data_IF_824073357043
#
_entry.id   IF_824073357043
#
_cell.length_a   1.000
_cell.length_b   1.000
_cell.length_c   1.000
_cell.angle_alpha   90.00
_cell.angle_beta   90.00
_cell.angle_gamma   90.00
#
_symmetry.space_group_name_H-M   'P 1'
#
loop_
_entity.id
_entity.type
_entity.pdbx_description
1 polymer ?
#
# COMPACT_ATOMS: atom_id res chain seq x y z
N UNK A 1 18.62 54.66 19.78
CA UNK A 1 18.28 53.13 19.92
C UNK A 1 18.20 52.52 18.62
N UNK A 2 19.28 51.38 18.24
CA UNK A 2 19.47 50.62 17.44
C UNK A 2 18.62 49.32 17.57
N UNK A 3 17.83 49.17 17.34
CA UNK A 3 17.43 47.40 17.43
C UNK A 3 18.31 46.64 16.66
N UNK A 4 18.77 45.39 17.07
CA UNK A 4 19.40 44.84 15.86
C UNK A 4 18.44 43.17 15.82
N UNK A 5 18.34 43.55 14.20
CA UNK A 5 17.39 42.11 13.81
C UNK A 5 18.30 40.70 14.00
N UNK A 6 17.31 39.64 14.52
CA UNK A 6 18.30 38.02 14.65
C UNK A 6 18.57 37.57 13.08
N UNK A 7 19.48 36.69 13.04
CA UNK A 7 20.45 36.19 12.01
C UNK A 7 19.18 34.94 11.47
N UNK A 8 19.19 35.03 10.07
CA UNK A 8 18.04 34.08 9.71
C UNK A 8 18.18 32.61 10.48
N UNK A 9 17.77 31.77 10.66
CA UNK A 9 18.04 30.39 11.15
C UNK A 9 18.29 29.42 10.24
N UNK A 10 19.76 28.71 9.59
CA UNK A 10 19.71 27.80 8.79
C UNK A 10 18.84 26.25 9.29
N UNK A 11 18.08 26.33 8.65
CA UNK A 11 18.00 24.77 8.51
C UNK A 11 18.92 23.63 8.75
N UNK A 12 18.96 23.12 9.85
CA UNK A 12 20.10 21.98 9.93
C UNK A 12 19.33 20.77 8.41
N UNK A 13 20.53 20.53 7.60
CA UNK A 13 20.21 19.60 6.95
C UNK A 13 19.98 18.41 7.32
N UNK A 14 19.02 17.01 7.50
CA UNK A 14 19.12 16.07 7.96
C UNK A 14 20.10 15.15 6.81
N UNK A 15 21.36 15.07 6.98
CA UNK A 15 21.69 13.90 6.86
C UNK A 15 21.39 12.54 6.90
N UNK A 16 20.52 11.99 6.43
CA UNK A 16 19.86 10.20 6.20
C UNK A 16 21.23 9.94 5.87
N UNK A 17 21.93 8.79 5.54
CA UNK A 17 22.45 7.93 4.98
C UNK A 17 21.93 7.59 3.92
N UNK A 18 22.78 8.07 2.84
CA UNK A 18 22.30 7.42 1.52
C UNK A 18 21.80 5.99 1.26
N UNK A 19 21.01 5.30 1.05
CA UNK A 19 20.55 3.72 0.26
C UNK A 19 21.80 3.70 -0.64
N UNK A 20 22.41 2.50 -0.06
CA UNK A 20 23.25 1.88 -1.26
C UNK A 20 23.18 0.66 -1.27
N UNK A 21 22.20 0.06 -2.79
CA UNK A 21 21.65 -0.88 -2.98
C UNK A 21 23.06 -2.28 -3.01
N UNK A 22 22.20 -3.09 -2.46
CA UNK A 22 23.61 -4.38 -2.11
C UNK A 22 23.54 -5.40 -3.10
N UNK A 23 24.76 -5.51 -3.82
CA UNK A 23 25.19 -6.69 -4.84
C UNK A 23 25.79 -7.65 -4.90
N UNK A 24 25.63 -8.75 -5.94
CA UNK A 24 26.11 -10.19 -5.65
C UNK A 24 27.34 -9.84 -6.15
N UNK A 25 28.25 -11.27 -5.73
CA UNK A 25 29.55 -11.06 -5.86
C UNK A 25 30.11 -10.74 -6.94
N UNK A 26 28.91 -10.99 -8.13
CA UNK A 26 29.10 -10.50 -9.90
C UNK A 26 28.85 -9.38 -10.30
N UNK A 27 28.57 -8.60 -9.14
CA UNK A 27 27.95 -7.15 -9.35
C UNK A 27 26.95 -6.63 -9.63
N UNK A 28 25.87 -7.41 -9.61
CA UNK A 28 24.43 -7.23 -10.09
C UNK A 28 23.81 -6.78 -8.81
N UNK A 29 22.38 -5.96 -9.04
CA UNK A 29 21.45 -5.87 -7.65
C UNK A 29 21.12 -7.17 -7.17
N UNK A 30 21.51 -7.14 -6.14
CA UNK A 30 20.84 -8.35 -4.91
C UNK A 30 19.29 -8.09 -4.79
N UNK A 31 18.50 -8.95 -5.16
CA UNK A 31 17.03 -8.82 -5.00
C UNK A 31 16.61 -9.41 -4.63
N UNK A 32 17.22 -10.58 -3.91
CA UNK A 32 17.03 -11.97 -3.29
C UNK A 32 16.41 -11.63 -1.96
N UNK A 33 15.32 -12.04 -1.19
CA UNK A 33 14.56 -12.14 0.42
C UNK A 33 13.22 -12.18 -0.38
N UNK A 34 11.87 -12.18 0.51
CA UNK A 34 10.82 -11.75 0.62
C UNK A 34 10.19 -10.77 0.23
N UNK A 35 9.65 -10.93 -1.10
CA UNK A 35 8.51 -10.10 -1.97
C UNK A 35 6.84 -10.06 -1.32
N UNK A 36 6.54 -9.19 -1.01
CA UNK A 36 4.93 -8.74 -0.78
C UNK A 36 4.89 -8.03 -1.62
N UNK A 37 3.09 -8.31 -2.33
CA UNK A 37 2.31 -7.29 -2.32
C UNK A 37 1.33 -6.54 -1.59
N UNK A 38 1.29 -7.09 -0.15
CA UNK A 38 0.29 -6.37 0.19
C UNK A 38 0.28 -5.28 0.54
N UNK A 39 -0.88 -4.82 0.36
CA UNK A 39 -0.78 -3.25 -0.11
C UNK A 39 -2.29 -3.18 0.49
N UNK A 40 -2.57 -1.80 1.11
CA UNK A 40 -4.35 -1.00 1.29
C UNK A 40 -4.10 0.41 0.16
N UNK A 41 -3.47 0.09 -0.62
CA UNK A 41 -3.14 1.43 -1.36
C UNK A 41 -4.09 0.67 -2.14
N UNK A 42 -5.34 1.74 -2.92
CA UNK A 42 -6.16 0.75 -4.03
C UNK A 42 -5.55 0.98 -5.34
N UNK A 43 -6.08 0.20 -6.60
CA UNK A 43 -6.03 0.42 -7.75
C UNK A 43 -5.68 1.46 -7.92
N UNK A 44 -7.65 1.85 -8.51
CA UNK A 44 -7.81 3.42 -8.78
C UNK A 44 -7.60 4.32 -7.57
N UNK A 45 -7.25 5.91 -7.64
CA UNK A 45 -8.08 6.75 -6.84
C UNK A 45 -9.42 6.98 -6.54
N UNK A 46 -9.82 7.07 -6.00
CA UNK A 46 -11.51 7.42 -5.65
C UNK A 46 -11.33 8.90 -6.61
N UNK A 47 -13.08 8.75 -7.02
CA UNK A 47 -13.24 10.29 -7.49
C UNK A 47 -12.92 11.43 -6.63
N UNK A 48 -13.46 11.59 -5.17
CA UNK A 48 -13.57 12.73 -4.50
C UNK A 48 -12.04 13.00 -4.33
N UNK A 49 -11.20 12.35 -4.39
CA UNK A 49 -9.64 12.75 -4.27
C UNK A 49 -9.02 13.27 -5.13
N UNK A 50 -9.98 13.48 -6.96
CA UNK A 50 -9.20 13.85 -7.37
C UNK A 50 -8.00 13.87 -7.76
N UNK A 51 -7.06 14.94 -8.18
CA UNK A 51 -5.71 14.60 -8.33
C UNK A 51 -5.14 15.07 -7.32
N UNK A 52 -5.06 14.60 -5.74
CA UNK A 52 -4.49 13.81 -4.12
C UNK A 52 -3.88 12.96 -4.98
N UNK A 53 -2.52 13.27 -4.68
CA UNK A 53 -1.69 12.01 -5.27
C UNK A 53 -1.37 11.06 -3.62
N UNK A 54 -0.97 11.80 -2.40
CA UNK A 54 -0.99 11.67 -1.26
C UNK A 54 -1.49 11.57 0.11
N UNK A 55 -2.34 11.23 0.89
CA UNK A 55 -2.85 10.84 1.77
C UNK A 55 -2.37 11.74 3.40
N UNK A 56 -3.05 12.16 3.71
CA UNK A 56 -2.23 12.89 5.25
C UNK A 56 -1.97 11.54 6.05
N UNK A 57 -1.27 11.56 6.85
CA UNK A 57 -0.75 10.70 7.89
C UNK A 57 -2.38 10.08 8.65
N UNK A 58 -3.14 11.18 9.04
CA UNK A 58 -4.35 10.77 9.93
C UNK A 58 -5.44 10.19 8.94
N UNK A 59 -5.35 10.85 7.30
CA UNK A 59 -6.05 9.88 6.61
C UNK A 59 -5.63 8.47 6.29
N UNK A 60 -4.14 8.57 6.33
CA UNK A 60 -3.59 7.07 5.74
C UNK A 60 -3.76 5.80 7.04
N UNK A 61 -4.02 6.57 8.53
CA UNK A 61 -4.05 5.80 9.60
C UNK A 61 -5.92 5.32 9.33
N UNK A 62 -6.58 6.35 9.57
CA UNK A 62 -7.84 5.76 9.35
C UNK A 62 -8.56 5.20 8.20
N UNK A 63 -7.49 5.53 6.94
CA UNK A 63 -7.37 3.91 6.02
C UNK A 63 -7.06 2.42 6.20
N UNK A 64 -6.22 2.80 6.61
CA UNK A 64 -5.28 0.91 7.24
C UNK A 64 -6.15 0.70 8.29
N UNK A 65 -7.00 1.22 9.14
CA UNK A 65 -8.13 1.09 10.38
C UNK A 65 -9.12 0.38 9.65
N UNK A 66 -9.24 0.80 8.45
CA UNK A 66 -10.72 0.67 7.97
C UNK A 66 -10.75 -0.91 6.95
N UNK A 67 -9.48 -0.69 6.49
CA UNK A 67 -8.79 -1.98 5.60
C UNK A 67 -8.85 -3.31 6.43
N UNK A 68 -8.07 -2.82 7.53
CA UNK A 68 -7.76 -4.01 8.59
C UNK A 68 -9.15 -4.48 9.07
N UNK A 69 -10.16 -3.64 9.14
CA UNK A 69 -11.31 -3.87 9.77
C UNK A 69 -12.11 -5.23 8.69
N UNK A 70 -11.57 -4.96 7.54
CA UNK A 70 -12.75 -5.32 6.18
C UNK A 70 -11.75 -6.85 6.47
N UNK A 71 -10.50 -6.96 6.25
CA UNK A 71 -9.72 -7.98 6.66
C UNK A 71 -9.88 -9.19 7.61
N UNK A 72 -10.34 -8.62 8.88
CA UNK A 72 -10.74 -9.33 9.80
C UNK A 72 -12.53 -10.21 9.61
N UNK A 73 -12.92 -9.41 9.07
CA UNK A 73 -14.19 -9.69 8.59
C UNK A 73 -14.09 -11.12 7.53
N UNK A 74 -13.00 -11.31 6.57
CA UNK A 74 -12.76 -12.32 5.92
C UNK A 74 -11.67 -13.18 6.21
N UNK A 75 -11.59 -13.20 7.56
CA UNK A 75 -10.40 -13.59 8.46
C UNK A 75 -11.92 -14.77 9.22
N UNK A 76 -12.79 -14.34 10.00
CA UNK A 76 -13.81 -14.79 10.26
C UNK A 76 -14.87 -15.78 9.30
N UNK A 77 -14.94 -15.62 8.32
CA UNK A 77 -15.58 -16.45 7.11
C UNK A 77 -14.63 -17.60 6.58
N UNK A 78 -13.29 -17.39 7.13
CA UNK A 78 -12.47 -18.55 6.93
C UNK A 78 -12.13 -19.95 7.76
N UNK A 79 -12.98 -19.27 8.83
CA UNK A 79 -13.13 -20.07 10.52
C UNK A 79 -13.26 -21.34 10.11
N UNK A 80 -12.60 -22.21 11.19
CA UNK A 80 -12.99 -23.91 11.37
C UNK A 80 -14.59 -23.82 11.55
N UNK A 81 -15.42 -24.01 10.77
CA UNK A 81 -17.09 -24.74 11.11
C UNK A 81 -17.28 -26.32 11.60
N UNK A 82 -18.84 -26.19 11.85
CA UNK A 82 -18.91 -27.74 12.27
C UNK A 82 -19.14 -28.61 11.23
N UNK A 83 -18.26 -29.99 11.36
CA UNK A 83 -18.09 -30.56 9.85
C UNK A 83 -19.08 -30.80 9.70
N UNK A 84 -19.30 -31.57 8.44
CA UNK A 84 -20.51 -31.97 8.01
C UNK A 84 -21.99 -30.67 7.39
N UNK A 85 -21.62 -29.77 8.08
CA UNK A 85 -22.77 -29.15 7.32
C UNK A 85 -22.67 -27.82 5.95
N UNK A 86 -23.41 -27.58 5.70
CA UNK A 86 -23.28 -26.69 3.80
C UNK A 86 -22.23 -25.41 4.67
N UNK A 87 -21.85 -24.78 5.72
CA UNK A 87 -20.93 -23.70 6.37
C UNK A 87 -19.52 -24.20 6.18
N UNK A 88 -19.44 -25.92 6.09
CA UNK A 88 -18.25 -26.25 6.07
C UNK A 88 -17.55 -26.52 4.81
N UNK A 89 -18.04 -26.25 3.80
CA UNK A 89 -17.30 -26.19 2.16
C UNK A 89 -16.91 -24.85 1.68
N UNK A 90 -16.02 -24.36 2.64
CA UNK A 90 -15.24 -22.99 2.68
C UNK A 90 -13.93 -23.70 2.35
N UNK A 91 -13.27 -22.58 2.45
CA UNK A 91 -11.84 -22.18 2.73
C UNK A 91 -11.30 -22.42 3.75
N UNK A 92 -10.34 -23.10 4.92
CA UNK A 92 -10.65 -22.89 5.67
C UNK A 92 -8.91 -22.45 5.83
N UNK A 93 -8.60 -21.14 6.25
CA UNK A 93 -7.76 -20.01 6.45
C UNK A 93 -6.59 -20.83 8.12
N UNK A 94 -7.38 -21.25 8.50
CA UNK A 94 -6.86 -21.62 9.26
C UNK A 94 -5.22 -22.86 9.23
N UNK A 95 -6.11 -23.86 8.49
CA UNK A 95 -5.00 -25.27 8.18
C UNK A 95 -4.03 -24.87 7.26
N UNK A 96 -3.31 -23.92 6.37
CA UNK A 96 -2.46 -23.44 5.96
C UNK A 96 -1.59 -22.06 6.60
N UNK A 97 -2.23 -21.35 8.12
CA UNK A 97 -1.57 -19.96 8.51
C UNK A 97 -1.84 -19.14 7.29
N UNK A 98 -3.00 -19.47 6.45
CA UNK A 98 -2.92 -17.94 5.45
C UNK A 98 -3.30 -16.97 5.80
N UNK A 99 -2.96 -16.12 7.05
CA UNK A 99 -3.49 -15.06 7.51
C UNK A 99 -2.62 -13.97 7.01
N UNK A 100 -3.71 -13.06 5.95
CA UNK A 100 -3.57 -11.77 5.29
C UNK A 100 -2.66 -10.84 5.99
N UNK A 101 -2.66 -10.89 7.80
CA UNK A 101 -2.22 -10.34 8.32
C UNK A 101 -0.23 -10.48 8.48
N UNK A 102 -0.10 -11.74 8.37
CA UNK A 102 1.41 -11.69 8.42
C UNK A 102 2.19 -11.31 7.56
N UNK A 103 2.28 -10.70 6.29
CA UNK A 103 2.63 -10.01 5.34
C UNK A 103 2.81 -8.45 5.97
N UNK A 104 4.01 -8.15 6.31
CA UNK A 104 4.63 -6.93 6.57
C UNK A 104 3.42 -6.03 5.69
N UNK A 105 2.63 -4.92 5.88
CA UNK A 105 1.79 -4.29 5.04
C UNK A 105 2.97 -2.86 4.51
N UNK A 106 2.69 -2.68 2.96
CA UNK A 106 3.69 -1.98 2.48
C UNK A 106 3.54 -0.62 3.08
N UNK A 107 4.08 0.50 3.39
CA UNK A 107 3.95 1.30 3.62
C UNK A 107 3.94 2.89 2.75
N UNK A 108 3.05 3.34 2.36
CA UNK A 108 2.88 3.93 1.02
C UNK A 108 1.47 4.97 1.16
N UNK A 109 1.86 6.31 1.39
CA UNK A 109 0.94 7.31 1.31
C UNK A 109 -0.02 7.78 -0.15
N UNK A 110 0.04 6.98 -0.96
CA UNK A 110 -0.27 7.37 -2.48
C UNK A 110 -1.72 6.40 -1.98
N UNK A 111 -2.89 7.54 -3.08
CA UNK A 111 -3.48 7.76 -3.11
C UNK A 111 -4.76 6.42 -4.50
N UNK A 112 -3.36 6.00 -5.09
CA UNK A 112 -3.63 4.43 -6.38
C UNK A 112 -1.99 4.11 -6.41
N UNK A 113 -2.35 2.66 -6.81
CA UNK A 113 -1.11 2.12 -7.45
C UNK A 113 -1.03 3.37 -9.08
N UNK A 114 -2.08 3.15 -9.54
CA UNK A 114 -1.72 3.84 -11.19
C UNK A 114 -1.24 5.19 -10.82
N UNK A 115 0.06 5.29 -11.24
CA UNK A 115 0.52 6.70 -11.53
C UNK A 115 0.44 7.44 -12.53
N UNK A 116 -0.35 8.64 -12.38
CA UNK A 116 -0.91 9.40 -13.16
C UNK A 116 -1.96 10.25 -12.72
N UNK A 117 -1.61 11.75 -13.33
CA UNK A 117 -2.86 12.91 -12.49
C UNK A 117 -4.33 12.74 -11.98
N UNK A 118 -5.00 11.24 -13.24
CA UNK A 118 -6.12 10.99 -12.59
C UNK A 118 -6.09 9.48 -11.75
N UNK A 119 -4.85 9.06 -11.44
CA UNK A 119 -4.85 7.66 -10.69
C UNK A 119 -5.75 6.59 -10.70
N UNK A 120 -6.24 6.62 -12.44
CA UNK A 120 -7.26 5.55 -12.38
C UNK A 120 -7.10 4.46 -14.43
N UNK A 121 -7.44 3.74 -14.20
CA UNK A 121 -7.06 3.34 -15.88
C UNK A 121 -7.98 3.88 -17.00
N UNK A 122 -6.80 4.11 -17.66
CA UNK A 122 -7.18 4.86 -18.97
C UNK A 122 -8.48 4.53 -19.57
N UNK A 123 -9.38 5.34 -20.46
CA UNK A 123 -10.02 4.88 -21.12
C UNK A 123 -9.35 3.90 -22.22
N UNK A 124 -9.85 2.65 -22.68
CA UNK A 124 -9.43 1.77 -23.86
C UNK A 124 -9.41 2.66 -25.27
N UNK A 125 -8.55 2.67 -25.92
CA UNK A 125 -8.90 3.54 -27.33
C UNK A 125 -9.74 2.83 -27.93
N UNK A 126 -10.03 4.00 -29.38
CA UNK A 126 -11.31 3.59 -30.14
C UNK A 126 -10.94 2.44 -30.72
N UNK A 127 -8.92 2.14 -30.98
CA UNK A 127 -9.60 0.87 -32.20
C UNK A 127 -9.54 -0.05 -31.09
N UNK A 128 -9.27 -0.31 -29.98
CA UNK A 128 -9.23 -1.53 -28.80
C UNK A 128 -10.71 -1.88 -28.52
N UNK A 129 -11.62 -0.85 -28.95
CA UNK A 129 -12.67 -0.79 -28.47
C UNK A 129 -13.92 -1.62 -29.74
N UNK A 130 -13.06 -1.39 -30.73
CA UNK A 130 -13.36 -2.32 -31.66
C UNK A 130 -13.18 -3.45 -32.20
N UNK A 131 -12.27 -3.64 -31.39
CA UNK A 131 -11.77 -5.66 -31.13
C UNK A 131 -11.95 -6.13 -29.89
N UNK A 132 -13.14 -5.93 -29.19
CA UNK A 132 -13.96 -6.52 -27.91
C UNK A 132 -14.97 -7.02 -28.49
#
# INVERSE_FOLDING_TARGET
MVAQTPPPATKAAVSGKAWAQPRTPDGQPDLQGYWTNNTVTPLERAKELGTKEFYTEQELTTRVRQERARLKQNEEEGRPTEPGTAADVHYDFSQFGLDRAQSTLTWDRRTSLIAGPEGRVPPLLPEARKRA
#
